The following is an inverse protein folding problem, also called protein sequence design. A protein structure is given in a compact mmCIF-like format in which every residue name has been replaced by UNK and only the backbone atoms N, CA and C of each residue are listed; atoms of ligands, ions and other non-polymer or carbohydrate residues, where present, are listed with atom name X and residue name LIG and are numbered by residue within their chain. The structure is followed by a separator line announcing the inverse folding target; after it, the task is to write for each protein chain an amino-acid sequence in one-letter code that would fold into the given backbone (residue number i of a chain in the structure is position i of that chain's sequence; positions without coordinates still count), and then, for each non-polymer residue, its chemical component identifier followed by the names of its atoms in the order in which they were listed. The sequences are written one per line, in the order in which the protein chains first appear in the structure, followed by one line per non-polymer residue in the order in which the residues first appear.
data_IF_674028270473
#
_entry.id   IF_674028270473
#
_cell.length_a   1.000
_cell.length_b   1.000
_cell.length_c   1.000
_cell.angle_alpha   90.00
_cell.angle_beta   90.00
_cell.angle_gamma   90.00
#
_symmetry.space_group_name_H-M   'P 1'
#
loop_
_entity.id
_entity.type
_entity.pdbx_description
1 polymer ?
#
# COMPACT_ATOMS: atom_id res chain seq x y z
N UNK A 1 3.04 -52.36 -3.22
CA UNK A 1 2.86 -53.08 -2.06
C UNK A 1 4.37 -53.23 -1.37
N UNK A 2 4.52 -51.60 -1.03
CA UNK A 2 5.79 -51.44 -0.40
C UNK A 2 5.63 -51.30 1.08
N UNK A 3 4.59 -50.94 1.67
CA UNK A 3 4.41 -49.75 2.85
C UNK A 3 4.24 -51.19 3.96
N UNK A 4 4.40 -52.57 3.92
CA UNK A 4 3.83 -53.26 4.97
C UNK A 4 4.62 -53.60 6.01
N UNK A 5 6.26 -53.21 6.71
CA UNK A 5 6.66 -53.38 7.63
C UNK A 5 7.26 -52.16 8.40
N UNK A 6 6.52 -50.92 8.63
CA UNK A 6 6.85 -49.83 9.23
C UNK A 6 6.93 -50.70 11.26
N UNK A 7 8.48 -50.67 11.59
CA UNK A 7 8.39 -51.16 12.61
C UNK A 7 7.39 -50.51 13.80
N UNK A 8 7.03 -50.91 15.65
CA UNK A 8 6.98 -49.78 16.18
C UNK A 8 7.24 -48.14 16.73
N UNK A 9 8.34 -48.06 16.50
CA UNK A 9 9.04 -47.03 16.61
C UNK A 9 8.72 -46.19 15.85
N UNK A 10 9.05 -46.69 14.15
CA UNK A 10 8.72 -45.44 12.71
C UNK A 10 6.96 -45.18 12.79
N UNK A 11 5.91 -46.22 13.62
CA UNK A 11 4.73 -46.00 13.46
C UNK A 11 4.76 -45.04 14.30
N UNK A 12 4.94 -44.71 15.66
CA UNK A 12 5.12 -43.84 16.78
C UNK A 12 5.58 -42.53 16.65
N UNK A 13 6.62 -42.51 15.55
CA UNK A 13 7.19 -41.44 15.03
C UNK A 13 6.36 -40.54 13.83
N UNK A 14 5.98 -41.15 12.61
CA UNK A 14 4.52 -41.16 12.57
C UNK A 14 3.18 -40.34 12.53
N UNK A 15 2.81 -40.90 13.56
CA UNK A 15 1.98 -40.39 14.79
C UNK A 15 1.99 -39.51 15.85
N UNK A 16 3.18 -39.02 15.85
CA UNK A 16 4.04 -37.81 16.41
C UNK A 16 4.02 -36.77 15.63
N UNK A 17 4.67 -36.96 14.42
CA UNK A 17 5.10 -36.19 12.71
C UNK A 17 3.12 -36.05 12.89
N UNK A 18 2.28 -36.45 12.71
CA UNK A 18 0.94 -36.15 12.51
C UNK A 18 0.15 -35.38 13.55
N UNK A 19 0.44 -35.53 14.85
CA UNK A 19 0.25 -34.92 15.94
C UNK A 19 1.19 -33.45 15.63
N UNK A 20 1.95 -33.11 15.64
CA UNK A 20 2.78 -31.86 15.67
C UNK A 20 2.35 -31.13 13.99
N UNK A 21 2.38 -31.81 13.09
CA UNK A 21 1.94 -31.38 11.66
C UNK A 21 0.08 -30.76 12.39
N UNK A 22 -0.48 -31.24 12.77
CA UNK A 22 -1.82 -30.80 12.86
C UNK A 22 -1.89 -29.88 13.73
N UNK A 23 -1.32 -29.68 15.08
CA UNK A 23 -1.13 -29.12 15.34
C UNK A 23 -0.11 -27.56 15.07
N UNK A 24 0.89 -27.73 14.35
CA UNK A 24 1.30 -26.74 13.44
C UNK A 24 0.39 -26.03 12.35
N UNK A 25 -0.34 -26.83 11.97
CA UNK A 25 -1.40 -26.16 10.66
C UNK A 25 -2.22 -25.08 11.22
N UNK A 26 -3.00 -25.53 12.71
CA UNK A 26 -4.06 -24.83 13.36
C UNK A 26 -3.03 -23.73 13.84
N UNK A 27 -1.86 -23.80 14.27
CA UNK A 27 -1.00 -22.37 14.90
C UNK A 27 -0.79 -21.53 13.34
N UNK A 28 -0.01 -22.35 12.32
CA UNK A 28 -0.37 -21.35 11.06
C UNK A 28 -1.52 -21.01 10.62
N UNK A 29 -2.52 -21.48 10.39
CA UNK A 29 -3.82 -21.20 10.65
C UNK A 29 -4.36 -19.65 11.62
N UNK A 30 -4.09 -19.74 12.62
CA UNK A 30 -4.03 -18.48 13.46
C UNK A 30 -3.56 -17.18 13.51
N UNK A 31 -2.34 -17.49 12.92
CA UNK A 31 -1.28 -16.91 12.78
C UNK A 31 -1.27 -15.82 11.22
N UNK A 32 -2.01 -16.52 10.56
CA UNK A 32 -2.39 -16.32 8.47
C UNK A 32 -3.03 -15.65 8.49
N UNK A 33 -4.36 -15.66 9.45
CA UNK A 33 -5.49 -15.33 9.25
C UNK A 33 -6.02 -13.77 8.03
N UNK A 34 -4.47 -12.61 8.73
CA UNK A 34 -4.29 -11.27 8.18
C UNK A 34 -3.77 -11.09 6.67
N UNK A 35 -3.16 -13.00 6.54
CA UNK A 35 -1.62 -12.32 5.10
C UNK A 35 -2.39 -12.77 4.25
N UNK A 36 -2.99 -12.18 3.38
CA UNK A 36 -3.52 -12.37 1.73
C UNK A 36 -3.19 -12.83 1.00
N UNK A 37 -1.75 -13.29 0.73
CA UNK A 37 -1.22 -14.41 0.38
C UNK A 37 -0.90 -15.65 1.27
N UNK A 38 -1.85 -15.70 1.94
CA UNK A 38 -1.85 -17.07 2.81
C UNK A 38 -3.13 -17.92 2.05
N UNK A 39 -3.67 -19.39 2.47
CA UNK A 39 -4.31 -20.19 2.35
C UNK A 39 -5.50 -20.04 3.42
N UNK A 40 -5.16 -19.68 4.15
CA UNK A 40 -5.97 -19.36 5.24
C UNK A 40 -6.36 -18.05 6.00
N UNK A 41 -6.24 -16.98 4.31
CA UNK A 41 -6.58 -15.72 4.51
C UNK A 41 -7.89 -15.95 5.26
N UNK A 42 -8.81 -15.16 5.74
CA UNK A 42 -9.85 -14.57 6.16
C UNK A 42 -10.18 -13.18 5.88
N UNK A 43 -11.14 -12.53 5.23
CA UNK A 43 -11.29 -11.53 4.43
C UNK A 43 -11.60 -10.32 5.63
N UNK A 44 -12.50 -11.60 6.40
CA UNK A 44 -13.03 -10.57 7.59
C UNK A 44 -12.20 -10.04 8.58
N UNK A 45 -11.10 -10.73 9.24
CA UNK A 45 -10.37 -10.65 10.06
C UNK A 45 -8.74 -9.64 9.28
N UNK A 46 -8.04 -10.24 8.22
CA UNK A 46 -7.51 -9.36 7.18
C UNK A 46 -7.97 -8.12 6.66
N UNK A 47 -8.63 -7.48 6.75
CA UNK A 47 -9.20 -6.55 6.06
C UNK A 47 -10.37 -5.57 7.54
N UNK A 48 -9.87 -6.18 9.05
CA UNK A 48 -11.02 -5.15 9.56
C UNK A 48 -10.01 -4.19 10.26
N UNK A 49 -11.41 -3.35 9.82
CA UNK A 49 -10.79 -1.32 10.39
C UNK A 49 -10.28 -1.44 11.98
N UNK A 50 -9.60 -0.88 12.15
CA UNK A 50 -9.30 -0.12 13.90
C UNK A 50 -8.90 0.68 13.85
N UNK A 51 -7.51 0.96 13.45
CA UNK A 51 -7.08 2.08 13.58
C UNK A 51 -7.44 3.28 12.68
N UNK A 52 -7.41 2.57 11.33
CA UNK A 52 -8.35 3.53 10.16
C UNK A 52 -10.05 4.56 10.73
N UNK A 53 -10.44 3.08 11.86
CA UNK A 53 -11.65 4.33 12.27
C UNK A 53 -11.87 4.87 13.24
N UNK A 54 -10.62 4.91 13.91
CA UNK A 54 -10.23 6.23 14.94
C UNK A 54 -9.83 7.00 14.40
N UNK A 55 -9.22 7.20 13.02
CA UNK A 55 -8.41 8.33 12.54
C UNK A 55 -9.37 8.87 11.71
N UNK A 56 -10.91 8.23 11.19
CA UNK A 56 -11.94 8.82 10.26
C UNK A 56 -12.22 9.90 11.24
N UNK A 57 -12.61 9.09 12.92
CA UNK A 57 -13.43 9.88 13.94
C UNK A 57 -12.29 11.11 14.00
N UNK A 58 -11.10 10.90 14.30
CA UNK A 58 -10.43 12.36 14.92
C UNK A 58 -10.40 13.42 13.57
N UNK A 59 -10.34 12.47 12.37
CA UNK A 59 -10.31 14.28 11.32
C UNK A 59 -11.68 14.68 11.11
N UNK A 60 -12.81 13.86 11.48
CA UNK A 60 -13.90 14.28 11.08
C UNK A 60 -14.57 15.36 12.86
N UNK A 61 -14.03 14.97 13.36
CA UNK A 61 -13.64 15.80 14.53
C UNK A 61 -13.46 17.34 14.65
N UNK A 62 -12.11 17.11 13.65
CA UNK A 62 -11.50 18.18 13.78
C UNK A 62 -11.84 19.19 12.77
N UNK A 63 -12.27 18.32 11.64
CA UNK A 63 -13.22 19.30 10.51
C UNK A 63 -14.72 20.35 10.73
N UNK A 64 -14.86 19.57 12.46
CA UNK A 64 -16.44 19.54 12.44
C UNK A 64 -16.28 21.45 13.00
N UNK A 65 -15.02 21.56 13.33
CA UNK A 65 -14.76 22.83 13.82
C UNK A 65 -14.68 24.39 12.89
N UNK A 66 -13.93 23.70 11.54
CA UNK A 66 -14.39 24.39 10.51
C UNK A 66 -16.02 24.81 9.41
N UNK A 67 -16.89 24.20 10.21
CA UNK A 67 -17.98 24.13 9.82
C UNK A 67 -18.78 25.19 10.71
N UNK A 68 -18.03 25.84 11.52
CA UNK A 68 -18.65 26.72 12.25
C UNK A 68 -18.59 28.46 12.42
N UNK A 69 -19.60 28.75 12.40
CA UNK A 69 -19.53 30.62 11.81
C UNK A 69 -18.97 31.62 12.69
N UNK A 70 -17.73 32.10 12.66
CA UNK A 70 -17.14 33.11 13.90
C UNK A 70 -16.25 32.77 15.01
N UNK A 71 -15.96 31.49 14.66
CA UNK A 71 -14.56 30.59 15.25
C UNK A 71 -13.31 31.44 14.70
N UNK A 72 -12.18 32.03 15.80
CA UNK A 72 -11.17 31.85 14.93
C UNK A 72 -10.32 30.54 14.77
N UNK A 73 -9.86 30.38 13.73
CA UNK A 73 -9.93 28.91 13.57
C UNK A 73 -7.85 28.91 13.93
N UNK A 74 -7.74 27.68 14.67
CA UNK A 74 -6.24 27.38 14.89
C UNK A 74 -5.58 27.48 13.77
N UNK A 75 -6.06 27.55 12.12
CA UNK A 75 -4.71 27.75 11.32
C UNK A 75 -5.53 27.98 10.17
N UNK A 76 -5.97 29.63 9.57
CA UNK A 76 -5.91 30.32 8.87
C UNK A 76 -5.42 30.17 7.66
N UNK A 77 -5.51 29.50 6.57
CA UNK A 77 -5.10 29.44 5.05
C UNK A 77 -3.83 30.40 4.91
N UNK A 78 -2.67 30.25 4.69
CA UNK A 78 -2.05 31.40 4.64
C UNK A 78 -2.47 32.32 3.87
N UNK A 79 -2.09 33.70 4.38
CA UNK A 79 -2.15 35.19 3.44
C UNK A 79 -0.92 35.17 2.87
N UNK A 80 -0.83 35.16 1.49
CA UNK A 80 0.10 35.08 0.89
C UNK A 80 1.10 35.59 1.21
N UNK A 81 1.89 34.71 1.25
CA UNK A 81 3.76 35.21 1.22
C UNK A 81 4.38 34.37 0.25
N UNK A 82 5.22 34.83 -0.82
CA UNK A 82 6.15 33.79 -1.93
C UNK A 82 6.39 32.86 -1.37
N UNK A 83 6.50 31.86 -1.83
CA UNK A 83 6.32 30.45 -1.84
C UNK A 83 7.82 30.11 -0.45
N UNK A 84 8.62 30.79 -0.25
CA UNK A 84 10.19 30.58 0.53
C UNK A 84 10.28 29.18 1.52
N UNK A 85 9.22 29.20 1.89
CA UNK A 85 8.98 28.21 3.30
C UNK A 85 8.70 26.41 2.88
N UNK A 86 7.97 26.87 1.54
CA UNK A 86 6.87 25.31 1.25
C UNK A 86 7.99 24.30 1.63
N UNK A 87 7.65 22.90 2.09
CA UNK A 87 8.09 22.09 2.01
C UNK A 87 7.91 20.83 1.56
N UNK A 88 6.59 20.87 1.60
CA UNK A 88 5.67 19.65 0.94
C UNK A 88 4.38 20.37 -0.15
N UNK A 89 3.89 20.03 -1.60
CA UNK A 89 3.13 20.14 -2.01
C UNK A 89 2.04 19.14 -1.67
N UNK A 90 0.47 19.14 -1.23
CA UNK A 90 -0.15 17.93 -1.38
C UNK A 90 -1.55 18.27 -2.87
N UNK A 91 -1.32 17.69 -3.41
CA UNK A 91 -1.99 17.63 -4.41
C UNK A 91 -3.00 16.17 -4.52
N UNK A 92 -4.30 17.00 -4.39
CA UNK A 92 -5.35 15.99 -3.74
C UNK A 92 -6.38 16.13 -5.29
N UNK A 93 -6.94 14.51 -5.99
CA UNK A 93 -7.79 14.86 -7.15
C UNK A 93 -9.00 13.97 -6.47
N UNK A 94 -10.15 14.68 -7.18
CA UNK A 94 -11.40 14.56 -5.92
C UNK A 94 -12.20 13.96 -7.31
N UNK A 95 -13.07 13.16 -7.40
CA UNK A 95 -14.17 12.65 -8.61
C UNK A 95 -15.25 12.83 -7.78
N UNK A 96 -16.62 12.60 -8.42
CA UNK A 96 -17.70 12.38 -7.41
C UNK A 96 -17.80 10.75 -7.36
N UNK A 97 -17.62 9.97 -5.96
CA UNK A 97 -17.72 8.37 -5.94
C UNK A 97 -19.26 8.46 -5.91
N UNK A 98 -19.69 6.60 -5.94
CA UNK A 98 -20.88 6.65 -5.97
C UNK A 98 -21.41 6.17 -4.49
N UNK A 99 -20.82 5.74 -3.68
CA UNK A 99 -20.90 5.09 -2.32
C UNK A 99 -21.22 6.51 -0.75
N UNK A 100 -19.67 6.51 -0.97
CA UNK A 100 -19.51 7.82 0.38
C UNK A 100 -18.25 8.57 -0.63
N UNK A 101 -18.25 10.19 -0.08
CA UNK A 101 -17.45 10.95 -0.33
C UNK A 101 -16.21 10.89 0.95
N UNK A 102 -15.30 11.06 0.44
CA UNK A 102 -14.11 10.74 1.56
C UNK A 102 -13.16 11.86 1.04
N UNK A 103 -13.72 13.04 0.60
CA UNK A 103 -12.52 14.14 0.53
C UNK A 103 -12.14 14.82 1.99
N UNK A 104 -13.45 15.41 2.51
CA UNK A 104 -13.75 15.80 3.85
C UNK A 104 -12.52 15.19 4.72
N UNK A 105 -12.56 13.61 4.96
CA UNK A 105 -11.58 12.71 5.51
C UNK A 105 -10.25 12.89 5.74
N UNK A 106 -10.11 13.12 4.13
CA UNK A 106 -9.06 12.72 3.40
C UNK A 106 -8.19 13.89 3.94
N UNK A 107 -8.46 15.57 3.44
CA UNK A 107 -8.23 16.40 3.73
C UNK A 107 -7.75 17.32 5.49
N UNK A 108 -8.66 16.64 5.97
CA UNK A 108 -9.29 17.11 7.53
C UNK A 108 -7.35 16.01 8.30
N UNK A 109 -7.58 14.21 7.79
CA UNK A 109 -6.30 13.57 8.46
C UNK A 109 -5.02 13.79 8.04
N UNK A 110 -4.74 14.52 6.90
CA UNK A 110 -3.72 14.93 6.64
C UNK A 110 -3.16 16.78 7.91
N UNK A 111 -4.23 16.88 8.25
CA UNK A 111 -3.40 18.36 8.73
C UNK A 111 -3.91 18.03 10.81
N UNK A 112 -5.45 17.66 10.76
CA UNK A 112 -5.78 17.37 12.18
C UNK A 112 -4.75 17.44 13.05
N UNK A 113 -3.26 16.65 13.12
CA UNK A 113 -2.06 16.53 13.47
C UNK A 113 -1.27 17.08 13.89
N UNK A 114 -1.18 18.47 12.89
CA UNK A 114 -0.02 19.14 12.54
C UNK A 114 0.32 20.04 13.64
N UNK A 115 1.11 20.65 13.68
CA UNK A 115 2.09 21.60 14.80
C UNK A 115 2.10 22.76 13.76
N UNK A 116 1.84 24.23 14.25
CA UNK A 116 1.63 25.38 13.34
C UNK A 116 2.64 25.53 12.23
N UNK A 117 4.24 25.01 12.66
CA UNK A 117 4.60 25.05 12.23
C UNK A 117 4.75 24.03 11.33
N UNK A 118 4.40 22.64 11.10
CA UNK A 118 4.07 21.69 10.20
C UNK A 118 3.44 21.88 8.69
N UNK A 119 2.12 22.92 9.48
CA UNK A 119 0.90 23.27 8.19
C UNK A 119 1.24 24.66 7.71
N UNK A 120 2.49 25.20 8.46
CA UNK A 120 2.93 26.38 7.48
C UNK A 120 3.83 25.73 6.25
N UNK A 121 4.59 24.81 6.68
CA UNK A 121 5.27 23.96 5.12
C UNK A 121 4.55 23.28 4.31
N UNK A 122 2.82 23.35 4.43
CA UNK A 122 2.27 22.03 3.94
C UNK A 122 1.46 23.41 2.64
N UNK A 123 1.68 23.45 1.16
CA UNK A 123 0.43 23.62 0.29
C UNK A 123 -0.29 22.38 0.24
N UNK A 124 -1.75 22.57 0.29
CA UNK A 124 -2.91 21.78 0.02
C UNK A 124 -3.67 22.47 -1.17
N UNK A 125 -3.94 21.56 -2.40
CA UNK A 125 -4.37 21.96 -3.36
C UNK A 125 -5.45 20.75 -3.61
N UNK A 126 -6.45 20.98 -4.19
CA UNK A 126 -7.73 19.86 -4.21
C UNK A 126 -8.08 20.25 -5.67
N UNK A 127 -7.88 19.02 -6.51
CA UNK A 127 -8.56 19.58 -7.84
C UNK A 127 -9.99 18.47 -7.67
N UNK A 128 -11.26 19.56 -8.30
CA UNK A 128 -12.14 18.95 -8.31
C UNK A 128 -12.54 18.58 -10.35
N UNK A 129 -12.34 17.16 -10.63
CA UNK A 129 -11.97 16.58 -11.14
C UNK A 129 -13.35 16.44 -12.13
N UNK A 130 -14.31 17.05 -12.45
CA UNK A 130 -15.40 17.26 -12.99
C UNK A 130 -15.68 17.94 -13.96
N UNK A 131 -16.07 17.76 -15.13
CA UNK A 131 -16.86 19.36 -16.08
C UNK A 131 -17.29 20.10 -15.69
N UNK A 132 -18.46 20.14 -14.98
CA UNK A 132 -19.12 20.87 -13.68
C UNK A 132 -19.00 20.38 -12.08
N UNK A 133 -17.67 21.31 -11.80
CA UNK A 133 -17.65 20.73 -10.20
C UNK A 133 -18.66 20.82 -9.39
N UNK A 134 -19.60 21.75 -10.01
CA UNK A 134 -20.73 21.76 -8.70
C UNK A 134 -21.70 20.45 -8.69
N UNK A 135 -21.19 19.37 -9.37
CA UNK A 135 -21.47 17.67 -9.28
C UNK A 135 -21.12 17.41 -8.26
N UNK A 136 -20.36 17.54 -7.59
CA UNK A 136 -19.10 17.19 -6.55
C UNK A 136 -20.45 17.31 -5.09
N UNK A 137 -20.46 16.60 -4.57
CA UNK A 137 -20.95 16.91 -2.85
C UNK A 137 -19.95 17.80 -2.13
N UNK A 138 -18.67 17.37 -2.22
CA UNK A 138 -17.80 18.60 -1.29
C UNK A 138 -17.65 20.29 -1.63
N UNK A 139 -17.80 20.01 -3.15
CA UNK A 139 -17.41 21.28 -3.57
C UNK A 139 -17.68 22.88 -3.34
N UNK A 140 -19.44 22.58 -2.79
CA UNK A 140 -19.71 23.67 -1.84
C UNK A 140 -20.16 23.64 -0.60
N UNK A 141 -18.57 22.81 -0.14
CA UNK A 141 -18.95 22.62 1.62
C UNK A 141 -17.86 24.37 2.21
N UNK A 142 -18.30 24.43 3.27
CA UNK A 142 -17.93 25.80 4.44
C UNK A 142 -16.40 25.34 4.56
N UNK A 143 -16.06 24.58 4.84
CA UNK A 143 -15.18 23.65 5.47
C UNK A 143 -13.65 24.00 4.15
N UNK A 144 -13.70 23.93 3.04
CA UNK A 144 -13.40 24.01 1.86
C UNK A 144 -12.24 24.75 1.76
N UNK A 145 -13.07 26.17 1.87
CA UNK A 145 -12.06 27.54 1.30
C UNK A 145 -11.30 27.47 2.74
N UNK A 146 -11.70 26.93 4.41
CA UNK A 146 -11.08 27.49 5.64
C UNK A 146 -9.46 26.19 5.58
N UNK A 147 -9.78 25.37 5.13
CA UNK A 147 -8.62 23.98 5.21
C UNK A 147 -8.02 24.20 4.39
N UNK A 148 -8.08 24.08 2.79
CA UNK A 148 -7.48 23.85 1.84
C UNK A 148 -6.87 25.30 0.89
N UNK A 149 -5.28 25.87 0.77
CA UNK A 149 -5.27 26.62 0.17
C UNK A 149 -5.38 26.90 -1.59
N UNK A 150 -5.77 26.22 -2.02
CA UNK A 150 -5.81 25.62 -3.71
C UNK A 150 -7.27 25.20 -3.75
N UNK A 151 -8.40 25.76 -4.11
CA UNK A 151 -9.25 24.74 -4.59
C UNK A 151 -9.28 25.07 -6.42
N UNK A 152 -9.15 23.42 -6.83
CA UNK A 152 -9.23 23.73 -8.47
C UNK A 152 -9.96 23.06 -9.22
N UNK A 153 -10.22 23.46 -10.57
CA UNK A 153 -11.12 23.11 -11.34
C UNK A 153 -10.75 23.11 -12.45
N UNK A 154 -11.33 22.33 -13.72
CA UNK A 154 -10.58 22.59 -15.10
C UNK A 154 -10.40 24.08 -15.60
N UNK A 155 -10.96 24.79 -15.31
CA UNK A 155 -11.43 26.01 -15.35
C UNK A 155 -9.94 26.76 -15.23
N UNK A 156 -9.78 26.84 -14.00
CA UNK A 156 -8.31 27.03 -13.07
C UNK A 156 -6.91 26.63 -13.54
N UNK A 157 -6.80 25.62 -14.25
CA UNK A 157 -5.76 24.86 -14.80
C UNK A 157 -5.87 24.91 -15.98
N UNK A 158 -6.87 25.54 -16.96
CA UNK A 158 -6.71 25.37 -18.05
C UNK A 158 -6.76 24.28 -19.24
N UNK A 159 -7.78 23.42 -18.54
CA UNK A 159 -7.62 22.08 -19.18
C UNK A 159 -8.35 21.87 -20.12
N UNK A 160 -8.36 21.19 -21.01
CA UNK A 160 -8.98 20.75 -22.33
C UNK A 160 -10.56 20.47 -21.92
N UNK A 161 -11.39 21.10 -22.08
CA UNK A 161 -13.26 21.03 -21.78
C UNK A 161 -13.59 20.18 -22.65
N UNK A 162 -13.07 20.69 -24.04
CA UNK A 162 -14.14 19.32 -25.17
C UNK A 162 -13.79 18.11 -24.89
N UNK A 163 -12.15 17.84 -24.57
CA UNK A 163 -11.36 16.78 -24.29
C UNK A 163 -12.28 16.07 -23.60
N UNK A 164 -12.05 16.79 -22.06
CA UNK A 164 -12.69 16.26 -20.67
C UNK A 164 -14.43 16.04 -20.68
N UNK A 165 -14.92 16.90 -21.30
CA UNK A 165 -16.38 16.40 -21.40
C UNK A 165 -16.69 14.95 -22.44
N UNK A 166 -15.87 14.98 -23.87
CA UNK A 166 -16.08 13.85 -24.18
C UNK A 166 -15.82 12.42 -23.78
N UNK A 167 -14.28 12.78 -22.76
CA UNK A 167 -13.58 11.57 -22.10
C UNK A 167 -14.94 10.86 -21.03
N UNK A 168 -15.88 11.31 -20.34
CA UNK A 168 -16.86 11.63 -19.00
C UNK A 168 -17.86 10.92 -20.37
N UNK A 169 -18.55 11.51 -21.60
CA UNK A 169 -19.43 10.98 -21.99
C UNK A 169 -19.35 9.42 -22.73
N UNK A 170 -18.09 9.31 -23.06
CA UNK A 170 -17.51 8.06 -23.53
C UNK A 170 -17.09 6.66 -22.23
N UNK A 171 -17.28 7.60 -21.05
CA UNK A 171 -16.82 6.61 -19.63
C UNK A 171 -15.22 6.18 -19.69
N UNK A 172 -14.12 7.11 -20.81
CA UNK A 172 -12.96 6.38 -20.91
C UNK A 172 -12.36 6.68 -19.93
N UNK A 173 -12.04 5.64 -18.39
CA UNK A 173 -11.83 6.09 -17.52
C UNK A 173 -10.36 6.34 -17.20
N UNK A 174 -9.58 5.12 -18.16
CA UNK A 174 -8.05 5.86 -18.36
C UNK A 174 -7.47 6.76 -18.51
N UNK A 175 -8.02 7.48 -19.49
CA UNK A 175 -7.55 8.23 -19.99
C UNK A 175 -7.50 9.75 -19.23
N UNK A 176 -9.07 9.98 -19.02
CA UNK A 176 -9.67 10.76 -18.01
C UNK A 176 -8.29 10.38 -16.48
N UNK A 177 -8.06 9.55 -16.10
CA UNK A 177 -7.21 9.51 -14.96
C UNK A 177 -5.79 9.92 -15.37
N UNK A 178 -5.17 9.37 -15.89
CA UNK A 178 -3.61 10.23 -16.67
C UNK A 178 -4.09 11.86 -16.77
N UNK A 179 -4.73 12.30 -17.52
CA UNK A 179 -5.54 13.72 -17.85
C UNK A 179 -5.42 14.45 -16.48
N UNK A 180 -6.64 13.71 -15.82
CA UNK A 180 -6.35 14.50 -13.85
C UNK A 180 -5.16 14.68 -13.42
N UNK A 181 -4.69 13.24 -13.23
CA UNK A 181 -3.21 13.66 -12.63
C UNK A 181 -2.38 14.11 -12.83
N UNK A 182 -2.28 13.88 -14.19
CA UNK A 182 -1.17 15.23 -14.67
C UNK A 182 -1.50 16.43 -14.31
N UNK A 183 -2.45 16.97 -14.19
CA UNK A 183 -3.33 18.10 -14.09
C UNK A 183 -2.95 18.48 -13.00
N UNK A 184 -3.02 17.71 -11.36
CA UNK A 184 -3.06 17.94 -10.24
C UNK A 184 -1.91 18.06 -10.11
N UNK A 185 -0.93 17.05 -10.80
CA UNK A 185 0.80 17.17 -10.45
C UNK A 185 1.07 18.62 -11.06
N UNK A 186 0.74 18.86 -12.04
CA UNK A 186 0.90 20.09 -13.22
C UNK A 186 0.97 21.38 -11.81
N UNK A 187 -0.62 21.69 -11.27
CA UNK A 187 -0.59 22.51 -10.38
C UNK A 187 0.18 22.62 -9.02
N UNK A 188 1.09 21.77 -8.79
CA UNK A 188 1.60 21.71 -7.71
C UNK A 188 2.78 21.93 -7.95
N UNK A 189 3.45 21.73 -9.33
CA UNK A 189 4.56 22.23 -9.99
C UNK A 189 4.69 23.63 -10.19
N UNK A 190 3.10 24.01 -11.17
CA UNK A 190 3.30 25.79 -11.15
C UNK A 190 3.25 26.45 -9.87
N UNK A 191 2.42 26.50 -9.15
CA UNK A 191 2.12 26.94 -7.74
C UNK A 191 2.59 27.58 -6.82
N UNK A 192 3.70 26.15 -6.97
CA UNK A 192 4.82 26.71 -5.62
C UNK A 192 6.07 26.09 -5.90
N UNK A 193 7.09 26.53 -5.35
CA UNK A 193 8.44 25.70 -5.36
C UNK A 193 9.12 24.32 -3.92
N UNK A 194 7.77 23.84 -3.81
CA UNK A 194 8.31 23.12 -2.52
C UNK A 194 8.93 22.13 -3.51
N UNK A 195 10.09 21.21 -2.64
CA UNK A 195 10.81 20.36 -3.57
C UNK A 195 10.50 18.68 -3.46
N UNK A 196 9.11 18.97 -2.26
CA UNK A 196 8.39 17.58 -2.84
C UNK A 196 7.14 17.69 -2.63
N UNK A 197 6.56 17.21 -3.63
CA UNK A 197 5.13 16.91 -3.96
C UNK A 197 4.21 15.36 -3.93
N UNK A 198 3.28 15.75 -2.86
CA UNK A 198 2.72 14.67 -2.69
C UNK A 198 1.05 14.29 -3.47
N UNK A 199 0.93 13.19 -3.96
CA UNK A 199 -0.05 13.19 -5.06
C UNK A 199 -1.03 12.31 -4.32
N UNK A 200 -2.24 12.41 -4.06
CA UNK A 200 -3.41 11.73 -3.14
C UNK A 200 -4.62 11.67 -4.11
N UNK A 201 -5.21 10.44 -4.24
CA UNK A 201 -6.36 9.98 -4.02
C UNK A 201 -7.46 10.91 -3.20
N UNK A 202 -8.47 11.32 -3.39
CA UNK A 202 -9.61 11.75 -2.38
C UNK A 202 -10.51 10.24 -1.66
N UNK A 203 -9.79 9.43 -1.31
CA UNK A 203 -10.05 8.30 -0.74
C UNK A 203 -9.06 7.99 0.56
N UNK A 204 -7.92 8.36 1.06
CA UNK A 204 -7.24 7.62 2.35
C UNK A 204 -7.36 8.84 3.00
N UNK A 205 -6.37 8.11 3.69
CA UNK A 205 -6.62 8.20 5.83
C UNK A 205 -5.22 7.95 6.24
N UNK A 206 -4.73 9.64 6.85
CA UNK A 206 -3.28 9.90 7.17
C UNK A 206 -3.02 8.99 8.86
N UNK A 207 -1.63 8.33 8.67
CA UNK A 207 -1.37 8.41 10.43
C UNK A 207 -0.94 9.45 11.12
N UNK A 208 -1.03 9.56 12.44
CA UNK A 208 -1.36 10.69 13.17
C UNK A 208 0.08 11.92 12.93
N UNK A 209 1.34 10.83 12.76
CA UNK A 209 2.80 11.75 12.82
C UNK A 209 2.95 11.51 11.26
N UNK A 210 2.22 11.61 10.50
CA UNK A 210 2.24 10.74 8.69
C UNK A 210 4.01 11.82 8.58
N UNK A 211 3.51 13.45 8.85
CA UNK A 211 4.14 14.37 7.97
C UNK A 211 5.66 14.34 8.72
N UNK A 212 5.78 14.53 9.77
CA UNK A 212 7.25 14.34 10.25
C UNK A 212 7.47 12.55 9.84
N UNK A 213 7.14 11.52 10.06
CA UNK A 213 7.87 9.98 9.59
C UNK A 213 7.80 10.20 8.32
N UNK A 214 7.22 10.63 7.30
CA UNK A 214 7.88 10.68 5.78
C UNK A 214 8.74 11.82 5.87
N UNK A 215 8.44 13.02 6.06
CA UNK A 215 10.42 13.85 6.36
C UNK A 215 11.09 13.23 6.70
N UNK A 216 10.98 12.93 7.74
CA UNK A 216 12.52 12.08 8.69
C UNK A 216 12.82 10.84 7.32
N UNK A 217 12.40 9.96 6.84
CA UNK A 217 12.42 8.78 5.63
C UNK A 217 12.96 9.41 4.61
N UNK A 218 12.31 10.48 4.19
CA UNK A 218 13.40 11.36 2.86
C UNK A 218 14.78 11.57 3.13
N UNK A 219 14.57 12.31 4.44
CA UNK A 219 16.11 12.78 4.48
C UNK A 219 17.23 11.91 4.71
N UNK A 220 16.50 10.36 5.24
CA UNK A 220 17.25 9.01 5.16
C UNK A 220 17.58 8.21 3.87
N UNK A 221 16.74 8.53 2.62
CA UNK A 221 16.53 8.48 1.17
C UNK A 221 17.77 9.62 0.74
N UNK A 222 17.56 10.82 0.90
CA UNK A 222 18.77 11.45 0.39
C UNK A 222 20.00 11.38 0.84
N UNK A 223 20.00 10.99 2.31
CA UNK A 223 21.61 10.67 2.70
C UNK A 223 21.99 9.37 2.22
N UNK A 224 21.04 8.24 2.36
CA UNK A 224 21.76 7.42 1.46
C UNK A 224 22.08 7.36 -0.11
N UNK A 225 21.03 8.44 -0.68
CA UNK A 225 21.52 8.25 -2.30
C UNK A 225 22.64 9.38 -1.89
N UNK A 226 23.44 10.41 -1.48
CA UNK A 226 24.72 10.92 -1.50
C UNK A 226 25.61 9.84 -0.81
N UNK A 227 25.28 9.00 -0.16
CA UNK A 227 26.55 7.54 0.45
C UNK A 227 26.60 6.63 -0.92
N UNK A 228 25.94 6.62 -2.02
CA UNK A 228 25.99 5.54 -3.21
C UNK A 228 25.40 4.22 -2.60
N UNK A 229 24.06 4.50 -1.40
CA UNK A 229 23.96 3.25 -0.87
C UNK A 229 21.98 3.15 -1.44
N UNK A 230 21.83 3.85 -2.07
CA UNK A 230 20.22 4.32 -2.80
C UNK A 230 20.80 4.81 -4.26
N UNK A 231 20.13 4.38 -5.20
CA UNK A 231 20.14 5.17 -6.66
C UNK A 231 19.03 6.27 -6.65
N UNK A 232 19.15 6.75 -7.47
CA UNK A 232 18.32 8.05 -7.77
C UNK A 232 16.46 7.27 -8.20
N UNK A 233 15.91 8.08 -7.80
CA UNK A 233 14.63 7.82 -7.18
C UNK A 233 13.49 8.53 -7.57
N UNK A 234 12.34 7.83 -8.52
CA UNK A 234 11.04 8.83 -9.12
C UNK A 234 9.97 9.23 -7.93
N UNK A 235 9.79 7.98 -6.63
CA UNK A 235 8.62 8.63 -5.92
C UNK A 235 8.42 7.28 -4.50
N UNK A 236 8.13 7.97 -3.57
CA UNK A 236 8.05 6.95 -2.14
C UNK A 236 6.55 6.83 -1.82
N UNK A 237 5.99 5.42 -1.90
CA UNK A 237 5.03 4.91 -1.50
C UNK A 237 4.50 5.47 -0.47
N UNK A 238 3.91 6.12 0.09
CA UNK A 238 3.28 6.81 1.31
C UNK A 238 2.05 5.55 1.89
N UNK A 239 1.52 4.60 0.44
CA UNK A 239 0.69 3.42 0.87
C UNK A 239 1.16 2.27 0.13
N UNK A 240 0.99 0.90 0.57
CA UNK A 240 0.83 0.39 -0.41
C UNK A 240 -0.17 -1.03 0.59
N UNK A 241 -0.03 -2.33 -0.19
CA UNK A 241 -0.72 -3.21 0.53
C UNK A 241 0.03 -4.58 0.11
N UNK A 242 -0.23 -5.49 1.22
CA UNK A 242 0.52 -6.32 1.37
C UNK A 242 0.06 -7.44 0.67
N UNK A 243 -0.77 -7.64 -0.22
CA UNK A 243 -1.52 -8.50 -1.12
C UNK A 243 -1.20 -9.02 -2.50
N UNK A 244 0.24 -8.11 -2.56
CA UNK A 244 0.88 -8.04 -3.83
C UNK A 244 2.17 -8.49 -3.21
N UNK A 245 2.81 -8.57 -1.96
CA UNK A 245 4.14 -8.93 -1.31
C UNK A 245 3.94 -10.92 -1.02
N UNK A 246 3.04 -10.88 -1.73
CA UNK A 246 2.98 -13.12 -1.23
C UNK A 246 3.73 -13.60 -2.20
N UNK A 247 3.94 -15.20 -2.30
CA UNK A 247 4.69 -15.98 -2.91
C UNK A 247 4.79 -15.41 -4.29
N UNK A 248 5.53 -15.22 -4.77
CA UNK A 248 5.25 -14.06 -6.64
C UNK A 248 6.01 -15.50 -7.46
N UNK A 249 5.18 -15.99 -8.49
CA UNK A 249 5.25 -16.90 -9.43
C UNK A 249 6.78 -16.79 -9.95
N UNK A 250 6.96 -16.08 -10.28
CA UNK A 250 8.45 -14.81 -10.99
C UNK A 250 9.74 -15.82 -10.06
N UNK A 251 9.63 -15.94 -8.82
CA UNK A 251 10.29 -16.08 -7.98
C UNK A 251 10.71 -17.74 -7.84
N UNK A 252 9.87 -18.85 -8.90
CA UNK A 252 9.44 -20.16 -8.33
C UNK A 252 11.19 -21.05 -8.23
N UNK A 253 12.08 -20.37 -9.64
CA UNK A 253 13.73 -21.34 -9.30
C UNK A 253 13.74 -21.30 -8.12
N UNK A 254 13.76 -19.89 -7.01
CA UNK A 254 14.54 -19.79 -5.72
C UNK A 254 13.81 -20.77 -4.48
N UNK A 255 12.23 -20.39 -4.98
CA UNK A 255 11.89 -21.36 -4.16
C UNK A 255 11.87 -22.36 -4.66
N UNK A 256 12.39 -23.36 -5.30
CA UNK A 256 12.68 -25.01 -5.74
C UNK A 256 13.88 -24.54 -4.96
N UNK A 257 15.14 -24.54 -5.90
CA UNK A 257 16.23 -24.50 -4.98
C UNK A 257 16.00 -24.50 -3.51
N UNK A 258 15.88 -23.55 -2.75
CA UNK A 258 15.42 -23.82 -1.49
C UNK A 258 14.52 -24.78 -0.56
N UNK A 259 13.82 -25.56 -1.26
CA UNK A 259 12.34 -26.65 -0.94
C UNK A 259 13.79 -27.88 -1.56
N UNK A 260 14.53 -28.27 -2.37
CA UNK A 260 15.32 -29.12 -2.84
C UNK A 260 16.41 -29.36 -1.76
N UNK A 261 16.61 -28.08 -1.39
CA UNK A 261 17.94 -28.35 -0.58
C UNK A 261 17.84 -28.52 0.71
N UNK A 262 16.82 -27.74 1.54
CA UNK A 262 15.96 -28.65 2.54
C UNK A 262 15.81 -30.28 2.64
N UNK A 263 15.00 -30.49 1.28
CA UNK A 263 15.35 -31.92 1.37
C UNK A 263 16.31 -32.34 1.71
N UNK A 264 17.06 -32.58 0.45
CA UNK A 264 18.73 -32.78 0.16
C UNK A 264 19.23 -32.86 1.80
N UNK A 265 19.16 -31.79 2.61
CA UNK A 265 20.01 -31.21 4.08
C UNK A 265 19.40 -32.76 4.93
N UNK A 266 18.10 -32.47 5.19
CA UNK A 266 17.12 -33.68 6.01
C UNK A 266 17.51 -35.13 5.52
N UNK A 267 17.67 -35.29 4.57
CA UNK A 267 18.00 -36.46 4.23
C UNK A 267 19.61 -36.89 4.41
N UNK A 268 20.49 -36.13 3.98
CA UNK A 268 22.15 -35.68 4.63
C UNK A 268 22.19 -36.20 6.04
N UNK A 269 21.24 -35.40 7.10
CA UNK A 269 21.67 -35.66 8.42
C UNK A 269 20.94 -36.39 8.67
N UNK A 270 19.95 -37.27 8.53
CA UNK A 270 19.10 -38.50 8.59
C UNK A 270 20.51 -39.63 7.96
N UNK A 271 20.83 -39.26 6.79
CA UNK A 271 21.96 -40.63 6.82
C UNK A 271 23.14 -40.14 7.52
N UNK A 272 24.02 -39.35 8.03
CA UNK A 272 24.91 -39.28 8.73
C UNK A 272 24.30 -39.59 10.01
N UNK A 273 23.19 -39.58 10.89
CA UNK A 273 22.72 -40.07 11.89
C UNK A 273 22.71 -41.45 12.12
N UNK A 274 22.33 -42.18 11.03
CA UNK A 274 22.04 -43.67 10.73
C UNK A 274 23.22 -43.89 10.65
N UNK A 275 24.59 -43.71 9.89
CA UNK A 275 25.94 -43.91 10.17
C UNK A 275 26.40 -43.82 11.29
N UNK A 276 26.02 -42.71 12.17
CA UNK A 276 27.16 -42.83 13.51
C UNK A 276 26.63 -42.67 15.05
N UNK A 277 24.92 -43.16 14.55
CA UNK A 277 24.06 -43.55 16.04
C UNK A 277 23.53 -44.80 15.84
N UNK A 278 24.27 -45.78 16.00
CA UNK A 278 22.97 -47.33 16.44
C UNK A 278 22.14 -47.21 16.62
N UNK A 279 21.36 -46.23 17.74
CA UNK A 279 20.21 -46.51 18.05
C UNK A 279 18.91 -45.97 16.65
N UNK A 280 19.67 -45.31 16.09
CA UNK A 280 18.90 -44.59 14.99
C UNK A 280 18.69 -45.97 13.47
N UNK A 281 19.67 -46.92 13.42
CA UNK A 281 19.79 -47.55 12.34
C UNK A 281 18.76 -48.28 12.25
N UNK A 282 17.78 -48.56 13.39
CA UNK A 282 16.68 -49.44 13.09
C UNK A 282 15.49 -48.44 12.87
N UNK A 283 15.87 -47.42 12.78
CA UNK A 283 14.39 -46.48 12.66
C UNK A 283 14.93 -45.96 11.22
N UNK A 284 15.99 -45.51 10.85
CA UNK A 284 16.24 -44.83 9.68
C UNK A 284 16.31 -45.97 8.37
N UNK A 285 15.41 -46.61 7.71
CA UNK A 285 15.78 -47.36 6.78
C UNK A 285 15.32 -46.90 5.61
N UNK A 286 15.54 -47.22 4.61
CA UNK A 286 15.57 -46.43 2.99
C UNK A 286 13.91 -46.24 2.97
N UNK A 287 13.22 -47.26 3.06
CA UNK A 287 11.89 -46.61 3.07
C UNK A 287 10.95 -45.25 4.20
N UNK A 288 11.53 -45.75 5.10
CA UNK A 288 11.07 -44.53 6.12
C UNK A 288 11.81 -43.48 5.97
N UNK A 289 12.98 -43.60 4.81
CA UNK A 289 13.59 -42.01 4.28
C UNK A 289 12.93 -41.94 3.44
N UNK A 290 12.45 -42.41 2.74
CA UNK A 290 11.67 -42.06 1.51
C UNK A 290 10.42 -41.41 1.65
N UNK A 291 9.63 -41.84 2.75
CA UNK A 291 8.52 -41.08 3.43
C UNK A 291 9.05 -40.08 4.30
N UNK A 292 10.02 -39.83 4.99
CA UNK A 292 10.26 -38.58 5.72
C UNK A 292 11.12 -37.51 4.46
N UNK A 293 11.46 -38.29 3.51
CA UNK A 293 12.08 -36.71 2.46
C UNK A 293 10.90 -36.74 1.41
N UNK A 294 9.91 -37.67 0.95
CA UNK A 294 8.93 -37.32 -0.03
C UNK A 294 7.77 -37.22 0.34
N UNK A 295 7.58 -37.62 1.83
CA UNK A 295 6.40 -37.01 2.12
C UNK A 295 5.99 -36.03 3.50
N UNK A 296 6.88 -36.55 4.56
CA UNK A 296 6.53 -35.47 5.51
C UNK A 296 7.55 -34.13 5.81
N UNK A 297 8.72 -33.94 5.23
CA UNK A 297 9.25 -32.98 4.51
C UNK A 297 8.98 -32.31 3.82
N UNK A 298 8.36 -32.33 2.61
CA UNK A 298 7.91 -31.65 1.38
C UNK A 298 5.88 -30.97 2.17
N UNK A 299 5.21 -31.96 3.07
CA UNK A 299 4.09 -31.47 3.90
C UNK A 299 4.57 -30.05 4.28
N UNK A 300 5.45 -29.50 5.24
CA UNK A 300 6.09 -29.00 6.24
C UNK A 300 6.69 -28.18 5.20
N UNK A 301 7.02 -28.45 4.19
CA UNK A 301 7.13 -27.29 2.89
C UNK A 301 6.09 -26.84 2.57
N UNK A 302 5.07 -27.47 2.53
CA UNK A 302 3.87 -26.93 1.72
C UNK A 302 2.85 -26.11 2.67
N UNK A 303 3.19 -26.38 4.04
CA UNK A 303 2.59 -25.63 5.35
C UNK A 303 2.70 -23.96 5.31
N UNK A 304 4.46 -24.43 5.10
CA UNK A 304 5.21 -22.96 4.99
C UNK A 304 4.87 -22.24 3.86
N UNK A 305 4.68 -22.22 2.82
CA UNK A 305 3.94 -22.07 1.78
C UNK A 305 2.33 -21.20 1.94
N UNK A 306 1.86 -22.50 2.37
CA UNK A 306 0.31 -21.96 2.93
C UNK A 306 0.17 -21.23 3.61
N UNK A 307 0.77 -20.71 4.62
CA UNK A 307 1.17 -19.73 5.48
C UNK A 307 0.76 -18.34 5.17
N UNK A 308 1.53 -18.76 4.09
CA UNK A 308 1.67 -17.13 3.33
C UNK A 308 2.89 -16.19 3.41
N UNK A 309 3.94 -15.13 2.51
CA UNK A 309 4.94 -14.91 2.59
C UNK A 309 4.93 -13.64 3.88
N UNK A 310 3.90 -13.08 4.15
CA UNK A 310 4.08 -11.69 4.65
C UNK A 310 4.11 -11.91 6.43
N UNK A 311 3.05 -13.30 6.68
CA UNK A 311 3.17 -13.98 7.85
C UNK A 311 5.02 -14.33 8.51
N UNK A 312 5.24 -15.12 7.68
CA UNK A 312 6.88 -15.59 7.47
C UNK A 312 8.11 -14.12 7.51
N UNK A 313 7.82 -13.27 6.75
CA UNK A 313 8.91 -12.28 6.35
C UNK A 313 7.82 -10.62 6.05
N UNK A 314 7.08 -10.35 7.32
CA UNK A 314 6.87 -9.10 6.76
C UNK A 314 7.98 -8.02 7.00
N UNK A 315 7.23 -6.70 6.31
CA UNK A 315 8.33 -5.47 6.24
C UNK A 315 8.02 -4.93 7.34
N UNK A 316 10.02 -4.95 7.58
CA UNK A 316 10.27 -3.83 8.79
C UNK A 316 10.29 -3.14 8.96
N UNK A 317 9.95 -2.03 9.66
CA UNK A 317 9.98 -0.61 9.75
C UNK A 317 11.09 0.14 9.06
N UNK A 318 10.99 1.11 8.04
CA UNK A 318 11.88 1.90 7.44
C UNK A 318 11.53 2.08 6.18
N UNK A 319 12.65 2.43 5.55
CA UNK A 319 12.59 2.40 3.96
C UNK A 319 12.69 1.47 3.02
N UNK A 320 12.10 0.93 2.38
CA UNK A 320 12.47 -0.26 1.08
C UNK A 320 12.77 0.26 -0.31
N UNK A 321 13.03 -0.65 -0.66
CA UNK A 321 13.13 -0.55 -2.79
C UNK A 321 12.13 -1.46 -2.89
N UNK A 322 10.71 -0.75 -3.69
CA UNK A 322 9.65 -1.31 -4.19
C UNK A 322 9.46 -1.59 -5.58
N UNK A 323 10.76 -1.72 -6.08
CA UNK A 323 11.01 -2.08 -7.55
C UNK A 323 10.04 -2.99 -8.27
N UNK A 324 9.24 -3.71 -7.76
CA UNK A 324 8.34 -5.04 -8.28
C UNK A 324 7.48 -5.34 -7.33
N UNK A 325 6.30 -5.34 -7.77
CA UNK A 325 4.78 -6.04 -6.84
C UNK A 325 4.34 -4.83 -5.66
N UNK A 326 4.76 -3.69 -6.01
CA UNK A 326 4.20 -2.20 -5.71
C UNK A 326 2.91 -2.29 -6.46
N UNK A 327 1.54 -1.28 -5.69
CA UNK A 327 0.32 -1.26 -6.25
C UNK A 327 -0.02 0.15 -5.95
N UNK A 328 -0.58 1.01 -6.70
CA UNK A 328 -1.45 2.01 -6.79
C UNK A 328 -1.02 3.02 -6.70
N UNK A 329 -1.75 4.37 -7.06
CA UNK A 329 -1.02 5.56 -6.45
C UNK A 329 -2.28 6.28 -5.62
N UNK A 330 -2.53 5.62 -5.09
CA UNK A 330 -3.50 6.32 -3.71
C UNK A 330 -2.47 7.76 -2.88
N UNK A 331 -1.46 7.47 -2.88
CA UNK A 331 -0.18 8.27 -1.87
C UNK A 331 1.38 8.10 -2.45
N UNK A 332 1.63 9.01 -3.51
CA UNK A 332 3.01 8.68 -3.45
C UNK A 332 3.49 10.42 -3.70
N UNK A 333 4.81 10.29 -2.61
CA UNK A 333 5.62 11.53 -2.80
C UNK A 333 6.53 11.93 -4.11
N UNK A 334 6.78 12.36 -5.05
CA UNK A 334 7.74 12.69 -5.91
C UNK A 334 8.96 13.65 -5.41
N UNK A 335 9.95 13.43 -6.05
CA UNK A 335 11.19 14.10 -5.64
C UNK A 335 10.77 15.30 -6.78
N UNK A 336 11.09 16.81 -6.97
CA UNK A 336 10.01 17.80 -7.75
C UNK A 336 11.08 17.60 -9.23
N UNK A 337 12.77 17.13 -8.59
CA UNK A 337 13.31 17.64 -9.48
C UNK A 337 12.73 16.39 -11.17
N UNK A 338 12.31 15.42 -10.73
CA UNK A 338 11.90 14.23 -11.64
C UNK A 338 10.09 14.75 -12.27
N UNK A 339 9.74 15.28 -11.62
CA UNK A 339 8.48 15.90 -11.81
C UNK A 339 8.02 16.45 -13.35
N UNK A 340 8.85 17.53 -13.74
CA UNK A 340 8.81 17.74 -15.38
C UNK A 340 8.77 17.04 -16.67
N UNK A 341 9.53 15.62 -16.20
CA UNK A 341 10.05 14.51 -17.04
C UNK A 341 8.73 13.67 -16.89
N UNK A 342 7.94 13.42 -15.83
CA UNK A 342 6.79 12.69 -15.69
C UNK A 342 5.37 13.00 -16.21
N UNK A 343 5.57 14.69 -16.28
CA UNK A 343 4.52 15.31 -16.46
C UNK A 343 4.27 15.04 -18.40
N UNK A 344 5.49 15.08 -18.70
CA UNK A 344 5.69 15.30 -20.21
C UNK A 344 5.47 13.43 -21.00
N UNK A 345 5.78 12.47 -19.74
CA UNK A 345 5.78 11.21 -20.41
C UNK A 345 4.20 10.54 -20.24
N UNK A 346 3.58 11.25 -19.21
CA UNK A 346 1.94 11.22 -19.23
C UNK A 346 1.40 11.71 -20.38
N UNK A 347 1.48 13.09 -20.29
CA UNK A 347 0.89 13.70 -21.42
C UNK A 347 0.99 12.71 -22.81
N UNK A 348 2.77 12.59 -23.31
CA UNK A 348 3.08 11.43 -24.30
C UNK A 348 1.74 10.25 -24.53
N UNK A 349 1.81 9.33 -22.83
CA UNK A 349 1.01 8.29 -23.03
C UNK A 349 -0.39 8.52 -22.63
N UNK A 350 -1.18 9.32 -22.55
CA UNK A 350 -2.23 9.90 -22.68
C UNK A 350 -3.25 9.51 -24.15
N UNK A 351 -2.21 9.72 -25.18
CA UNK A 351 -2.51 9.68 -26.66
C UNK A 351 -2.47 8.50 -27.10
N UNK A 352 -2.16 7.73 -26.37
CA UNK A 352 -1.68 6.15 -26.91
C UNK A 352 -2.48 5.02 -26.90
N UNK A 353 -3.03 4.26 -28.10
CA UNK A 353 -3.65 2.79 -27.92
C UNK A 353 -2.92 1.66 -27.93
N UNK A 354 -3.66 0.48 -26.87
CA UNK A 354 -4.29 0.56 -26.08
C UNK A 354 -3.97 1.93 -24.44
N UNK A 355 -4.68 2.77 -24.10
CA UNK A 355 -4.44 3.36 -22.89
C UNK A 355 -3.94 2.64 -21.65
N UNK A 356 -3.07 3.01 -20.92
CA UNK A 356 -2.70 2.07 -19.66
C UNK A 356 -3.03 2.99 -18.70
N UNK A 357 -3.26 2.53 -17.38
CA UNK A 357 -3.56 2.83 -16.21
C UNK A 357 -2.65 4.19 -15.55
N UNK A 358 -2.92 4.86 -14.86
CA UNK A 358 -2.28 5.93 -14.74
C UNK A 358 -1.14 5.11 -13.84
N UNK A 359 -1.01 4.67 -12.72
CA UNK A 359 0.11 4.20 -12.29
C UNK A 359 1.28 2.98 -12.92
N UNK A 360 0.00 1.96 -13.70
CA UNK A 360 1.07 1.46 -15.12
C UNK A 360 1.76 2.58 -16.01
N UNK A 361 1.71 3.64 -16.16
CA UNK A 361 2.18 4.74 -16.91
C UNK A 361 3.48 5.26 -16.16
N UNK A 362 3.19 5.64 -14.73
CA UNK A 362 4.09 5.75 -14.00
C UNK A 362 5.62 4.49 -13.28
N UNK A 363 4.95 3.31 -13.01
CA UNK A 363 5.75 2.68 -13.35
C UNK A 363 7.19 2.58 -14.75
N UNK A 364 6.06 2.31 -15.66
CA UNK A 364 6.80 2.15 -17.06
C UNK A 364 8.10 3.77 -16.90
N UNK A 365 7.92 4.74 -16.83
CA UNK A 365 8.41 5.86 -16.59
C UNK A 365 10.08 5.29 -15.68
N UNK A 366 9.69 5.18 -14.61
CA UNK A 366 10.18 4.27 -13.71
C UNK A 366 11.10 3.24 -14.50
N UNK A 367 11.03 2.41 -14.55
CA UNK A 367 11.82 1.44 -15.61
C UNK A 367 12.19 1.58 -16.21
N UNK A 368 11.70 3.04 -17.22
CA UNK A 368 12.42 3.69 -18.43
C UNK A 368 13.95 4.32 -18.04
N UNK A 369 13.69 4.86 -16.96
CA UNK A 369 14.91 5.63 -16.52
C UNK A 369 15.71 5.20 -15.56
N UNK A 370 15.61 3.72 -15.38
CA UNK A 370 16.13 3.30 -14.07
C UNK A 370 15.98 3.51 -12.38
N UNK A 371 14.86 4.69 -12.47
CA UNK A 371 14.77 4.91 -11.35
C UNK A 371 14.19 3.98 -10.39
N UNK A 372 14.83 4.12 -8.96
CA UNK A 372 14.09 3.24 -7.72
C UNK A 372 12.60 3.80 -7.63
N UNK A 373 12.03 3.07 -7.01
CA UNK A 373 10.01 3.54 -6.31
C UNK A 373 10.75 2.79 -5.10
N UNK A 374 10.32 3.85 -3.52
CA UNK A 374 10.45 3.33 -2.60
C UNK A 374 9.11 3.30 -1.86
N UNK A 375 9.20 2.69 -0.55
CA UNK A 375 8.04 2.93 0.12
C UNK A 375 8.36 2.74 1.63
N UNK A 376 7.47 3.57 2.46
CA UNK A 376 8.06 3.68 3.61
C UNK A 376 6.83 2.37 4.32
N UNK A 377 7.73 1.68 5.62
CA UNK A 377 6.43 0.84 6.38
C UNK A 377 7.25 1.00 7.75
N UNK A 378 5.94 1.19 8.40
CA UNK A 378 4.27 0.87 8.44
C UNK A 378 4.24 2.35 7.14
N UNK A 379 2.56 1.48 6.57
CA UNK A 379 2.43 2.63 5.86
C UNK A 379 1.59 3.98 6.29
N UNK A 380 2.12 5.29 5.68
CA UNK A 380 1.73 6.00 6.16
C UNK A 380 0.50 6.68 5.90
N UNK A 381 -0.45 6.20 4.93
CA UNK A 381 -1.81 6.56 4.58
C UNK A 381 -2.26 5.27 4.46
N UNK A 382 -3.59 4.93 4.44
CA UNK A 382 -4.67 3.97 4.38
C UNK A 382 -5.80 4.03 3.41
N UNK A 383 -6.30 3.34 2.25
CA UNK A 383 -6.82 3.44 1.18
C UNK A 383 -8.58 3.28 2.54
N UNK A 384 -9.23 3.77 1.99
CA UNK A 384 -10.70 4.23 2.65
C UNK A 384 -12.07 3.84 1.67
N UNK A 385 -11.44 3.83 0.23
CA UNK A 385 -12.66 4.05 -0.32
C UNK A 385 -13.05 2.89 -0.85
N UNK A 386 -14.43 2.52 -0.14
CA UNK A 386 -15.05 1.00 -0.53
C UNK A 386 -15.32 0.93 -2.08
N UNK A 387 -15.74 1.78 -2.48
CA UNK A 387 -15.61 1.51 -4.28
C UNK A 387 -15.04 2.64 -5.10
N UNK A 388 -14.54 1.87 -6.11
CA UNK A 388 -13.89 2.17 -7.42
C UNK A 388 -14.52 2.92 -7.95
N UNK A 389 -14.85 4.54 -8.22
CA UNK A 389 -15.54 4.52 -9.50
C UNK A 389 -14.92 4.05 -10.95
N UNK A 390 -13.81 3.93 -10.87
CA UNK A 390 -12.88 3.31 -12.09
C UNK A 390 -13.48 2.08 -12.94
N UNK A 391 -14.55 1.48 -11.68
CA UNK A 391 -15.37 -0.07 -11.90
C UNK A 391 -16.94 0.20 -12.93
N UNK A 392 -16.82 -0.57 -13.99
CA UNK A 392 -18.73 -0.24 -14.98
C UNK A 392 -19.06 -1.39 -13.62
N UNK A 393 -19.90 -0.82 -12.62
CA UNK A 393 -20.99 -1.92 -12.13
C UNK A 393 -22.19 -1.08 -12.59
N UNK A 394 -23.45 -1.77 -12.77
CA UNK A 394 -24.82 -1.09 -12.99
C UNK A 394 -25.16 -0.70 -11.70
N UNK A 395 -24.73 -0.74 -10.23
CA UNK A 395 -25.11 -0.61 -9.31
C UNK A 395 -24.24 -0.79 -8.08
N UNK A 396 -24.05 0.29 -7.21
CA UNK A 396 -23.20 0.14 -6.39
C UNK A 396 -23.57 -0.35 -4.94
N UNK A 397 -23.29 -0.64 -3.86
CA UNK A 397 -23.65 -1.31 -2.87
C UNK A 397 -22.72 -1.89 -1.58
N UNK A 398 -22.68 -1.85 -0.42
CA UNK A 398 -22.29 -1.96 0.54
C UNK A 398 -22.18 -4.20 0.38
N UNK A 399 -20.51 -4.22 0.14
CA UNK A 399 -20.02 -5.84 0.18
C UNK A 399 -19.21 -5.73 1.39
N UNK A 400 -19.05 -6.93 1.61
CA UNK A 400 -18.13 -7.15 3.18
C UNK A 400 -18.97 -6.61 4.42
N UNK A 401 -18.51 -7.04 5.28
CA UNK A 401 -18.36 -7.13 6.98
C UNK A 401 -18.42 -5.63 7.14
N UNK A 402 -17.39 -4.64 6.75
CA UNK A 402 -17.31 -3.26 6.91
C UNK A 402 -17.76 -2.49 6.07
N UNK A 403 -17.75 -0.85 6.51
CA UNK A 403 -17.86 0.52 5.54
C UNK A 403 -16.90 0.90 5.21
N UNK A 404 -15.80 0.97 6.18
CA UNK A 404 -14.40 1.22 5.89
C UNK A 404 -13.87 -0.31 5.38
N UNK A 405 -13.27 -0.06 4.21
CA UNK A 405 -12.66 -0.66 3.75
C UNK A 405 -11.41 -0.41 2.25
N UNK A 406 -10.68 -0.65 1.61
CA UNK A 406 -10.17 -0.69 0.08
C UNK A 406 -10.97 -1.47 -0.67
N UNK A 407 -11.33 -0.87 -1.86
CA UNK A 407 -11.69 -1.01 -2.69
C UNK A 407 -11.01 -2.70 -3.36
N UNK A 408 -11.04 -4.10 -3.76
CA UNK A 408 -10.58 -5.15 -4.17
C UNK A 408 -9.32 -5.59 -3.57
N UNK A 409 -9.74 -4.83 -2.38
CA UNK A 409 -9.04 -5.89 -1.05
C UNK A 409 -7.54 -4.54 -0.91
N UNK A 410 -7.34 -3.41 -1.39
CA UNK A 410 -6.45 -2.46 -1.59
C UNK A 410 -6.22 -2.26 -0.07
N UNK A 411 -5.40 -2.67 0.78
CA UNK A 411 -5.88 -2.21 2.13
C UNK A 411 -4.08 -3.06 3.02
N UNK A 412 -3.98 -1.66 3.81
CA UNK A 412 -2.60 -1.88 5.08
C UNK A 412 -2.86 -2.35 6.03
N UNK A 413 -2.54 -3.63 5.61
CA UNK A 413 -2.50 -4.59 7.40
C UNK A 413 -1.37 -3.88 8.19
N UNK A 414 -0.42 -3.54 7.74
CA UNK A 414 0.77 -3.00 8.25
C UNK A 414 0.09 -1.51 9.32
N UNK A 415 -0.10 -0.45 8.24
CA UNK A 415 -1.23 0.69 8.93
C UNK A 415 -2.02 0.01 10.13
N UNK A 416 -2.82 -0.83 9.93
CA UNK A 416 -3.76 -1.31 11.29
C UNK A 416 -2.88 -1.34 11.76
N UNK A 417 -1.79 -1.60 12.43
CA UNK A 417 -0.95 -2.38 13.46
C UNK A 417 0.30 -1.50 14.25
N UNK A 418 0.23 -0.47 13.10
CA UNK A 418 1.53 0.29 13.82
C UNK A 418 1.65 1.17 14.91
N UNK A 419 0.00 1.54 15.45
CA UNK A 419 0.14 2.21 16.40
C UNK A 419 -0.90 1.87 17.21
N UNK A 420 -1.35 0.42 17.44
CA UNK A 420 -1.55 -0.18 18.54
C UNK A 420 -1.00 0.17 19.89
N UNK A 421 -1.30 0.39 21.26
CA UNK A 421 -0.61 0.27 22.67
C UNK A 421 0.26 -0.58 22.81
N UNK A 422 0.39 -2.00 22.24
CA UNK A 422 1.54 -2.94 22.18
C UNK A 422 2.85 -3.10 21.65
N UNK A 423 2.51 -2.38 20.68
CA UNK A 423 3.68 -1.95 19.44
C UNK A 423 5.21 -1.42 20.58
N UNK A 424 4.58 -0.94 21.68
CA UNK A 424 6.30 -0.27 22.44
C UNK A 424 6.75 -0.93 23.03
N UNK A 425 6.55 -2.58 22.46
CA UNK A 425 7.25 -3.92 23.73
C UNK A 425 8.44 -4.74 22.73
N UNK A 426 8.03 -4.00 21.43
CA UNK A 426 9.11 -4.94 20.55
C UNK A 426 10.11 -3.76 19.71
N UNK A 427 10.34 -2.86 19.99
CA UNK A 427 11.12 -1.59 18.87
C UNK A 427 12.66 -2.10 20.11
#
# INVERSE_FOLDING_TARGET
MAFYHLNRKQRLLLIAYAILFFFLLLLCRFWSLRDPGSLFFESTEGYRPKYSLARIQESLDFLSAYNQSGVTYPYPPSDYQPPKDKTVCVGIVTVKRPLQQNLGTTVASIQDTLTPEQRRALSIQVLFALSDPFDHPDYNQTWLNNTVDHVLTYETVDAPHVTIARLEKKKDIKKKSILDYRLGLQACYDLNDAPWIIMLEDDVVAQRNWYEHTMQSVRRIEEGRQHGLLKDWLYVRLFYTEKFLGWNSESWPVYLFWSSSTVAIVAWLALTARRKIRATQSVLTNPFLLVLCFLCVPALIGLFFMTGRVTWFPMEPGVHVMNSHGCCSQALLYNRAHVPELLRYLAEREDMVPTKAVDSVIEMLAGKEGLDRLAISPSQMQHVGAASYKEKKKAWKWEGPYRVKGAHGVWSMGFEQAYTEESHWWF
#
